data_IF_237451541575
#
_entry.id   IF_237451541575
#
_cell.length_a   1.000
_cell.length_b   1.000
_cell.length_c   1.000
_cell.angle_alpha   90.00
_cell.angle_beta   90.00
_cell.angle_gamma   90.00
#
_symmetry.space_group_name_H-M   'P 1'
#
loop_
_entity.id
_entity.type
_entity.pdbx_description
1 polymer ?
#
# COMPACT_ATOMS: atom_id res chain seq x y z
N UNK A 1 -30.53 1.01 7.97
CA UNK A 1 -29.67 1.60 8.69
C UNK A 1 -27.99 1.66 7.98
N UNK A 2 -27.24 2.31 8.67
CA UNK A 2 -26.10 2.71 8.29
C UNK A 2 -25.41 0.96 9.21
N UNK A 3 -24.08 0.75 7.88
CA UNK A 3 -23.65 -0.23 8.40
C UNK A 3 -22.58 0.17 9.54
N UNK A 4 -22.64 0.17 11.01
CA UNK A 4 -21.60 0.44 11.56
C UNK A 4 -20.53 -1.20 12.20
N UNK A 5 -20.46 -1.76 11.07
CA UNK A 5 -18.98 -2.84 11.29
C UNK A 5 -17.89 -1.97 11.68
N UNK A 6 -17.41 -2.66 12.74
CA UNK A 6 -15.85 -2.68 12.76
C UNK A 6 -15.04 -3.52 12.56
N UNK A 7 -13.96 -2.90 12.25
CA UNK A 7 -12.78 -4.21 12.01
C UNK A 7 -11.26 -3.77 12.64
N UNK A 8 -10.53 -4.84 12.74
CA UNK A 8 -9.24 -3.93 13.12
C UNK A 8 -8.03 -4.42 11.88
N UNK A 9 -7.38 -3.09 11.48
CA UNK A 9 -6.93 -2.75 9.79
C UNK A 9 -5.32 -2.69 11.06
N UNK A 10 -3.94 -3.38 10.13
CA UNK A 10 -2.71 -3.29 10.37
C UNK A 10 -2.03 -3.05 9.16
N UNK A 11 -0.89 -2.08 10.03
CA UNK A 11 -0.04 -1.60 8.47
C UNK A 11 1.20 -1.91 9.03
N UNK A 12 2.06 -2.96 8.15
CA UNK A 12 3.24 -3.12 8.45
C UNK A 12 4.32 -2.35 7.82
N UNK A 13 5.25 -2.45 8.89
CA UNK A 13 6.58 -1.36 8.83
C UNK A 13 7.61 -2.44 8.82
N UNK A 14 8.91 -2.66 8.02
CA UNK A 14 9.74 -3.49 7.76
C UNK A 14 10.77 -2.66 6.98
N UNK A 15 11.99 -3.18 6.95
CA UNK A 15 13.24 -2.83 6.09
C UNK A 15 13.50 -4.05 4.74
N UNK A 16 12.65 -4.01 3.36
CA UNK A 16 13.17 -5.29 2.94
C UNK A 16 14.52 -5.43 2.15
N UNK A 17 15.46 -5.93 1.89
CA UNK A 17 16.78 -6.10 1.12
C UNK A 17 16.67 -6.52 0.34
N UNK A 18 17.54 -7.22 -0.35
CA UNK A 18 17.78 -8.13 -1.48
C UNK A 18 18.02 -9.96 -1.18
N UNK A 19 17.88 -10.05 -0.26
CA UNK A 19 17.46 -11.05 0.04
C UNK A 19 16.28 -11.57 -0.01
N UNK A 20 15.40 -11.75 -0.46
CA UNK A 20 14.21 -12.59 -0.40
C UNK A 20 13.67 -13.25 0.66
N UNK A 21 14.24 -14.38 1.01
CA UNK A 21 13.82 -14.98 2.21
C UNK A 21 14.04 -14.55 3.35
N UNK A 22 14.95 -13.57 3.70
CA UNK A 22 14.71 -12.22 5.02
C UNK A 22 13.64 -11.91 5.25
N UNK A 23 13.35 -11.19 3.96
CA UNK A 23 12.01 -10.40 3.68
C UNK A 23 11.31 -11.32 3.80
N UNK A 24 10.70 -12.87 3.70
CA UNK A 24 9.30 -13.18 3.66
C UNK A 24 9.23 -13.37 5.26
N UNK A 25 10.35 -14.25 5.88
CA UNK A 25 10.61 -13.92 7.65
C UNK A 25 10.16 -13.00 8.15
N UNK A 26 10.63 -11.95 7.90
CA UNK A 26 10.12 -10.85 8.12
C UNK A 26 9.00 -10.35 8.10
N UNK A 27 8.40 -10.54 7.20
CA UNK A 27 7.34 -9.58 6.75
C UNK A 27 5.84 -11.13 7.75
N UNK A 28 6.26 -12.06 7.33
CA UNK A 28 5.34 -12.99 8.14
C UNK A 28 5.52 -12.79 9.38
N UNK A 29 6.31 -12.56 10.10
CA UNK A 29 6.35 -12.84 11.73
C UNK A 29 5.60 -10.86 11.74
N UNK A 30 5.74 -10.36 11.45
CA UNK A 30 5.12 -9.01 11.50
C UNK A 30 2.98 -9.03 11.09
N UNK A 31 2.92 -9.74 10.09
CA UNK A 31 1.58 -10.55 9.86
C UNK A 31 1.06 -11.38 10.55
N UNK A 32 1.76 -12.26 11.14
CA UNK A 32 1.30 -13.14 12.34
C UNK A 32 1.02 -12.20 13.46
N UNK A 33 2.15 -11.19 14.05
CA UNK A 33 2.16 -10.54 14.70
C UNK A 33 0.16 -9.52 15.56
N UNK A 34 -0.05 -9.03 14.14
CA UNK A 34 -0.60 -8.19 13.70
C UNK A 34 -2.15 -9.02 13.58
N UNK A 35 -1.96 -10.54 13.45
CA UNK A 35 -3.32 -11.16 13.15
C UNK A 35 -3.31 -11.62 14.73
N UNK A 36 -2.59 -12.13 15.57
CA UNK A 36 -2.55 -12.58 16.54
C UNK A 36 -2.97 -11.28 17.44
N UNK A 37 -2.98 -9.37 17.71
CA UNK A 37 -3.52 -9.16 17.99
C UNK A 37 -5.24 -8.56 17.71
N UNK A 38 -5.02 -9.51 16.77
CA UNK A 38 -6.92 -9.20 16.34
C UNK A 38 -6.98 -8.26 14.76
N UNK A 39 -5.90 -8.18 14.20
CA UNK A 39 -6.57 -7.64 12.84
C UNK A 39 -6.78 -8.49 12.06
N UNK A 40 -7.88 -8.09 11.28
CA UNK A 40 -8.81 -9.26 10.38
C UNK A 40 -8.27 -8.48 8.77
N UNK A 41 -7.66 -7.65 9.09
CA UNK A 41 -7.30 -6.89 7.40
C UNK A 41 -5.46 -6.56 7.53
N UNK A 42 -4.83 -6.85 7.08
CA UNK A 42 -2.97 -6.35 7.03
C UNK A 42 -2.68 -6.17 6.05
N UNK A 43 -1.77 -5.16 5.61
CA UNK A 43 -0.79 -4.74 4.31
C UNK A 43 0.70 -4.73 4.63
N UNK A 44 1.45 -4.96 4.09
CA UNK A 44 2.64 -5.13 4.01
C UNK A 44 2.86 -3.62 2.81
N UNK A 45 4.50 -2.94 2.99
CA UNK A 45 5.02 -2.21 2.13
C UNK A 45 4.82 -2.55 0.67
N UNK A 46 5.12 -1.24 0.08
CA UNK A 46 6.39 -1.27 -1.17
C UNK A 46 7.04 -2.38 -1.17
N UNK A 47 7.32 -3.31 -2.30
CA UNK A 47 8.57 -3.77 -2.48
C UNK A 47 8.92 -4.71 -1.50
N UNK A 48 8.08 -5.65 -1.29
CA UNK A 48 7.68 -6.28 0.05
C UNK A 48 8.91 -7.62 -0.14
N UNK A 49 9.00 -7.98 -1.16
CA UNK A 49 9.17 -9.36 -1.51
C UNK A 49 11.13 -9.09 -1.53
N UNK A 50 11.20 -7.49 -2.39
CA UNK A 50 12.84 -7.62 -2.53
C UNK A 50 12.62 -5.92 -2.97
N UNK A 51 13.79 -4.94 -2.28
CA UNK A 51 14.16 -4.41 -2.48
C UNK A 51 16.05 -4.05 -2.58
N UNK A 52 16.17 -4.43 -3.87
CA UNK A 52 18.28 -4.12 -3.97
C UNK A 52 18.13 -3.63 -5.17
N UNK A 53 18.90 -3.87 -6.05
CA UNK A 53 19.86 -3.88 -7.28
C UNK A 53 18.59 -3.72 -8.45
N UNK A 54 18.35 -2.68 -9.08
CA UNK A 54 17.37 -2.73 -10.05
C UNK A 54 17.18 -3.88 -11.51
N UNK A 55 18.47 -4.08 -11.54
CA UNK A 55 18.83 -5.33 -12.47
C UNK A 55 18.72 -6.77 -12.20
N UNK A 56 18.33 -6.83 -10.49
CA UNK A 56 18.23 -8.09 -10.23
C UNK A 56 16.49 -8.24 -9.91
N UNK A 57 16.09 -6.94 -9.55
CA UNK A 57 14.25 -7.59 -9.76
C UNK A 57 13.89 -7.52 -11.02
N UNK A 58 13.99 -7.43 -12.32
CA UNK A 58 13.30 -8.03 -13.18
C UNK A 58 13.92 -9.48 -13.46
N UNK A 59 14.93 -10.47 -12.92
CA UNK A 59 15.09 -11.42 -13.13
C UNK A 59 14.35 -12.03 -11.87
N UNK A 60 14.28 -12.10 -11.10
CA UNK A 60 13.50 -12.70 -9.84
C UNK A 60 12.08 -12.21 -9.97
N UNK A 61 11.32 -11.57 -11.23
CA UNK A 61 10.40 -11.37 -11.24
C UNK A 61 9.22 -12.54 -11.28
N UNK A 62 8.34 -13.04 -11.13
CA UNK A 62 7.00 -13.91 -10.71
C UNK A 62 6.13 -13.48 -10.90
N UNK A 63 5.34 -14.34 -12.19
CA UNK A 63 4.06 -14.55 -12.05
C UNK A 63 2.89 -14.51 -10.72
N UNK A 64 1.42 -13.97 -10.83
CA UNK A 64 0.94 -13.80 -9.55
C UNK A 64 0.53 -14.91 -9.17
N UNK A 65 0.96 -16.44 -10.16
CA UNK A 65 1.06 -17.68 -9.78
C UNK A 65 2.23 -18.19 -9.16
N UNK A 66 3.45 -17.37 -8.88
CA UNK A 66 4.82 -17.70 -8.65
C UNK A 66 4.32 -17.86 -6.92
N UNK A 67 5.77 -18.38 -6.52
CA UNK A 67 5.99 -18.86 -5.20
C UNK A 67 6.03 -17.45 -4.32
N UNK A 68 5.95 -16.45 -4.53
CA UNK A 68 6.03 -15.19 -3.44
C UNK A 68 4.60 -15.03 -3.26
N UNK A 69 3.24 -15.04 -3.95
CA UNK A 69 1.99 -14.79 -4.35
C UNK A 69 1.64 -16.43 -3.41
N UNK A 70 1.89 -17.37 -3.79
CA UNK A 70 1.74 -18.77 -2.98
C UNK A 70 1.76 -18.80 -1.62
N UNK A 71 2.85 -18.43 -0.81
CA UNK A 71 3.62 -17.82 0.42
C UNK A 71 2.41 -16.85 1.31
N UNK A 72 2.12 -15.86 0.44
CA UNK A 72 1.32 -14.75 0.97
C UNK A 72 -0.04 -15.28 1.04
N UNK A 73 -0.87 -15.83 -0.05
CA UNK A 73 -2.01 -16.66 -0.29
C UNK A 73 -1.92 -17.96 1.37
N UNK A 74 -0.98 -18.48 1.25
CA UNK A 74 -1.05 -19.67 2.43
C UNK A 74 -1.41 -18.79 3.73
N UNK A 75 -0.25 -18.16 4.07
CA UNK A 75 -0.11 -17.07 5.01
C UNK A 75 -2.12 -16.31 5.60
N UNK A 76 -2.56 -15.84 4.60
CA UNK A 76 -4.07 -14.92 4.85
C UNK A 76 -4.71 -16.29 4.90
N UNK A 77 -4.44 -16.95 4.53
CA UNK A 77 -5.53 -18.44 4.43
C UNK A 77 -5.27 -19.25 6.41
N UNK A 78 -4.07 -19.39 6.38
CA UNK A 78 -3.62 -19.76 7.88
C UNK A 78 -4.48 -18.96 9.19
N UNK A 79 -4.02 -17.57 8.58
CA UNK A 79 -4.28 -16.35 9.82
C UNK A 79 -5.93 -16.57 9.64
N UNK A 80 -6.77 -16.64 8.38
CA UNK A 80 -8.29 -16.13 8.22
C UNK A 80 -8.20 -14.47 7.72
N UNK A 81 -7.10 -14.11 7.41
CA UNK A 81 -7.29 -12.40 7.78
C UNK A 81 -7.15 -12.25 5.94
N UNK A 82 -7.84 -10.91 5.36
CA UNK A 82 -7.43 -10.45 4.25
C UNK A 82 -5.98 -9.73 4.12
N UNK A 83 -5.48 -10.18 3.39
CA UNK A 83 -3.99 -9.99 3.63
C UNK A 83 -3.75 -9.30 2.44
N UNK A 84 -3.21 -7.53 2.05
CA UNK A 84 -2.74 -7.10 1.21
C UNK A 84 -0.96 -7.30 0.83
N UNK A 85 -0.27 -8.17 0.17
CA UNK A 85 0.92 -7.81 -0.01
C UNK A 85 1.08 -6.78 -0.84
N UNK A 86 1.74 -5.35 -0.32
CA UNK A 86 1.99 -4.25 -0.46
C UNK A 86 2.26 -3.68 -1.79
N UNK A 87 3.16 -4.57 -2.56
CA UNK A 87 3.90 -4.65 -3.45
C UNK A 87 5.00 -5.97 -3.86
N UNK A 88 5.04 -6.65 -4.94
CA UNK A 88 6.13 -7.25 -4.95
C UNK A 88 6.21 -6.89 -7.07
N UNK A 89 7.20 -7.40 -7.32
CA UNK A 89 7.72 -7.71 -8.56
C UNK A 89 7.01 -8.36 -9.78
N UNK A 90 6.00 -8.15 -10.28
CA UNK A 90 5.52 -9.10 -11.46
C UNK A 90 6.12 -9.11 -12.80
N UNK A 91 6.10 -10.23 -13.39
CA UNK A 91 6.73 -10.67 -14.52
C UNK A 91 5.68 -9.86 -15.43
N UNK A 92 6.36 -9.39 -16.42
CA UNK A 92 5.53 -8.75 -17.44
C UNK A 92 5.42 -9.77 -18.73
N UNK A 93 4.87 -10.30 -19.56
CA UNK A 93 4.30 -11.25 -20.21
C UNK A 93 5.00 -11.00 -21.34
N UNK A 94 5.09 -9.36 -21.75
CA UNK A 94 5.97 -9.39 -23.19
C UNK A 94 6.92 -8.16 -23.05
N UNK A 95 7.57 -8.35 -22.04
CA UNK A 95 8.60 -7.29 -21.40
C UNK A 95 9.83 -8.14 -20.90
N UNK A 96 10.77 -7.98 -21.70
CA UNK A 96 12.35 -9.27 -20.92
C UNK A 96 13.20 -7.90 -19.37
N UNK A 97 13.10 -6.86 -20.18
CA UNK A 97 13.73 -5.91 -19.09
C UNK A 97 12.93 -4.85 -18.21
N UNK A 98 12.10 -5.16 -18.48
CA UNK A 98 10.93 -4.28 -17.02
C UNK A 98 9.77 -5.19 -16.29
N UNK A 99 9.53 -5.37 -15.04
CA UNK A 99 8.27 -6.14 -14.69
C UNK A 99 7.16 -4.71 -13.99
N UNK A 100 5.95 -5.49 -13.50
CA UNK A 100 5.24 -4.84 -13.07
C UNK A 100 5.89 -4.73 -11.62
N UNK A 101 4.95 -3.53 -11.11
CA UNK A 101 5.06 -3.18 -9.42
C UNK A 101 3.45 -3.29 -9.28
N UNK A 102 3.68 -4.65 -8.47
CA UNK A 102 1.79 -4.71 -8.14
C UNK A 102 1.61 -5.61 -6.93
N UNK A 103 0.50 -4.79 -6.55
CA UNK A 103 -0.32 -5.01 -5.09
C UNK A 103 -1.18 -5.85 -5.24
N UNK A 104 -1.25 -7.19 -4.26
CA UNK A 104 -2.22 -8.07 -4.93
C UNK A 104 -2.87 -8.39 -3.01
N UNK A 105 -4.50 -8.53 -3.33
CA UNK A 105 -4.94 -8.64 -1.72
C UNK A 105 -5.50 -10.19 -1.93
N UNK A 106 -5.64 -11.22 -0.85
CA UNK A 106 -5.57 -11.88 -0.66
C UNK A 106 -7.06 -12.12 0.37
N UNK A 107 -8.09 -12.78 0.23
CA UNK A 107 -8.84 -13.31 1.37
C UNK A 107 -9.04 -14.08 2.55
N UNK A 108 -9.22 -14.53 3.36
CA UNK A 108 -9.27 -15.18 4.08
C UNK A 108 -9.13 -16.94 4.02
N UNK A 109 -9.25 -16.99 2.41
CA UNK A 109 -9.41 -18.45 1.97
C UNK A 109 -8.01 -18.33 1.34
N UNK A 110 -7.39 -17.43 1.19
CA UNK A 110 -6.13 -17.35 0.44
C UNK A 110 -6.31 -17.42 -1.57
N UNK A 111 -6.96 -16.56 -1.52
CA UNK A 111 -7.83 -16.51 -2.79
C UNK A 111 -7.29 -14.88 -3.10
N UNK A 112 -6.93 -14.79 -4.58
CA UNK A 112 -6.58 -13.35 -5.27
C UNK A 112 -7.81 -12.64 -5.44
N UNK A 113 -8.31 -11.94 -4.68
CA UNK A 113 -9.59 -10.96 -4.93
C UNK A 113 -9.08 -9.47 -5.88
N UNK A 114 -8.03 -9.19 -5.33
CA UNK A 114 -7.63 -7.62 -6.26
C UNK A 114 -6.32 -8.07 -6.81
N UNK A 115 -6.14 -7.36 -7.94
CA UNK A 115 -4.69 -6.98 -8.26
C UNK A 115 -4.39 -5.53 -8.67
N UNK A 116 -3.43 -4.66 -8.53
CA UNK A 116 -2.78 -3.53 -8.70
C UNK A 116 -2.11 -3.21 -9.26
N UNK A 117 -1.72 -3.03 -10.60
CA UNK A 117 -0.19 -2.80 -11.29
C UNK A 117 -0.18 -1.06 -10.65
N UNK A 118 0.94 -0.67 -10.18
CA UNK A 118 1.38 0.90 -10.00
C UNK A 118 1.50 1.51 -11.51
N UNK A 119 0.32 2.87 -11.15
CA UNK A 119 0.11 3.63 -12.43
C UNK A 119 1.09 4.66 -12.25
N UNK A 120 1.52 5.31 -11.63
CA UNK A 120 2.66 6.90 -11.50
C UNK A 120 3.61 5.95 -10.71
N UNK A 121 4.85 5.76 -12.11
CA UNK A 121 6.30 5.62 -11.84
C UNK A 121 7.12 6.70 -11.40
N UNK A 122 7.82 6.15 -9.90
CA UNK A 122 8.98 6.95 -9.65
C UNK A 122 9.96 7.68 -10.36
N UNK A 123 9.65 8.11 -11.17
CA UNK A 123 10.92 9.38 -12.58
C UNK A 123 11.14 10.42 -11.47
N UNK A 124 11.80 10.82 -11.04
CA UNK A 124 12.28 12.11 -10.21
C UNK A 124 14.08 12.35 -10.56
N UNK A 125 14.43 13.13 -10.67
CA UNK A 125 15.71 13.90 -10.42
C UNK A 125 16.15 15.16 -9.79
N UNK A 126 15.78 14.56 -7.89
CA UNK A 126 15.90 15.53 -7.12
C UNK A 126 17.34 16.15 -6.61
N UNK A 127 18.45 15.35 -6.44
CA UNK A 127 19.56 15.62 -6.27
C UNK A 127 20.82 15.12 -6.85
N UNK A 128 21.53 15.06 -7.12
CA UNK A 128 22.66 14.22 -7.24
C UNK A 128 22.91 12.61 -6.85
N UNK A 129 22.35 12.47 -5.98
CA UNK A 129 22.25 11.50 -4.90
C UNK A 129 20.54 11.14 -4.77
N UNK A 130 19.25 11.53 -5.20
CA UNK A 130 18.45 11.43 -5.16
C UNK A 130 18.06 11.39 -6.74
N UNK A 131 18.05 10.68 -7.44
CA UNK A 131 17.94 10.27 -9.09
C UNK A 131 17.61 8.76 -9.36
N UNK A 132 16.05 8.70 -9.42
CA UNK A 132 15.23 7.34 -9.56
C UNK A 132 14.71 7.41 -11.32
N UNK A 133 15.11 6.10 -11.79
CA UNK A 133 14.30 6.25 -12.74
C UNK A 133 13.67 5.02 -13.02
N UNK A 134 12.67 4.70 -12.29
CA UNK A 134 11.42 3.63 -12.26
C UNK A 134 11.17 2.88 -13.28
N UNK A 135 10.93 3.91 -14.13
CA UNK A 135 10.42 3.40 -16.06
C UNK A 135 11.51 2.71 -16.81
N UNK A 136 12.60 3.05 -16.17
CA UNK A 136 14.01 1.74 -16.67
C UNK A 136 13.86 0.55 -16.41
N UNK A 137 13.24 -0.05 -15.55
CA UNK A 137 12.54 -1.45 -14.90
C UNK A 137 11.10 -1.55 -14.44
N UNK A 138 10.31 -0.83 -14.53
CA UNK A 138 9.19 -1.17 -14.35
C UNK A 138 8.21 -0.21 -15.38
N UNK A 139 6.87 -1.45 -15.82
CA UNK A 139 5.79 -1.29 -16.88
C UNK A 139 4.72 -0.19 -16.09
N UNK A 140 4.24 0.51 -16.16
CA UNK A 140 2.81 1.34 -15.68
C UNK A 140 2.04 0.31 -15.91
N UNK A 141 0.71 0.62 -14.99
CA UNK A 141 -0.58 0.06 -14.61
C UNK A 141 -0.92 0.78 -15.61
N UNK A 142 -2.58 0.67 -15.91
CA UNK A 142 -3.29 1.10 -16.40
C UNK A 142 -4.68 1.39 -16.00
N UNK A 143 -4.65 0.32 -15.38
CA UNK A 143 -6.23 0.20 -14.26
C UNK A 143 -6.62 0.81 -12.96
N UNK A 144 -7.36 1.50 -12.88
CA UNK A 144 -7.54 1.65 -11.71
C UNK A 144 -8.50 0.99 -10.65
N UNK A 145 -8.59 0.41 -9.76
CA UNK A 145 -8.77 -0.82 -8.72
C UNK A 145 -9.85 -0.84 -7.75
N UNK A 146 -10.73 -0.81 -7.54
CA UNK A 146 -11.30 -1.11 -6.34
C UNK A 146 -12.04 -2.46 -5.89
N UNK A 147 -12.02 -2.48 -5.02
CA UNK A 147 -12.62 -4.23 -4.78
C UNK A 147 -13.46 -4.04 -3.58
N UNK A 148 -14.65 -4.40 -3.47
CA UNK A 148 -15.54 -4.99 -2.03
C UNK A 148 -15.44 -6.35 -1.81
N UNK A 149 -15.28 -5.85 -0.30
CA UNK A 149 -15.01 -7.03 1.03
C UNK A 149 -16.08 -6.87 1.89
N UNK A 150 -16.31 -8.19 2.75
CA UNK A 150 -17.15 -8.08 3.57
C UNK A 150 -16.53 -6.75 4.74
N UNK A 151 -15.48 -6.42 4.83
CA UNK A 151 -14.73 -5.67 5.89
C UNK A 151 -15.10 -3.99 5.25
N UNK A 152 -14.92 -4.07 4.13
CA UNK A 152 -14.90 -2.25 3.39
C UNK A 152 -14.65 -2.69 1.85
N UNK A 153 -15.32 -1.18 0.98
CA UNK A 153 -14.71 -1.25 -0.28
C UNK A 153 -13.47 -0.78 -0.21
N UNK A 154 -12.83 -1.24 -0.74
CA UNK A 154 -11.10 -1.05 -1.08
C UNK A 154 -11.30 -0.25 -2.34
N UNK A 155 -9.84 0.91 -1.96
CA UNK A 155 -9.21 1.45 -3.39
C UNK A 155 -7.51 1.30 -3.44
N UNK A 156 -6.90 0.67 -4.58
CA UNK A 156 -5.80 0.46 -4.36
C UNK A 156 -5.07 0.99 -5.13
N UNK A 157 -3.70 1.52 -4.40
CA UNK A 157 -2.78 2.52 -4.81
C UNK A 157 -1.59 1.97 -4.15
N UNK A 158 -0.12 2.54 -4.89
CA UNK A 158 0.93 2.19 -4.64
C UNK A 158 2.01 3.10 -4.35
N UNK A 159 2.58 4.05 -3.59
CA UNK A 159 3.74 5.21 -3.06
C UNK A 159 3.57 6.19 -3.99
N UNK A 160 3.88 6.79 -4.74
CA UNK A 160 4.06 7.50 -5.35
C UNK A 160 2.93 8.10 -6.33
N UNK A 161 1.52 7.08 -6.97
CA UNK A 161 0.65 7.06 -6.96
C UNK A 161 -0.19 8.47 -5.55
N UNK A 162 0.47 8.49 -4.69
CA UNK A 162 -0.70 9.22 -3.54
C UNK A 162 -0.15 10.74 -4.41
N UNK A 163 0.75 11.47 -5.12
CA UNK A 163 1.03 12.68 -5.25
C UNK A 163 -0.17 13.38 -6.45
N UNK A 164 -0.69 11.92 -6.65
CA UNK A 164 -1.73 12.22 -7.85
C UNK A 164 -3.36 12.51 -7.62
N UNK A 165 -4.16 13.29 -7.04
CA UNK A 165 -5.33 13.08 -6.54
C UNK A 165 -6.41 12.96 -7.34
N UNK A 166 -6.25 12.93 -8.29
CA UNK A 166 -7.27 12.08 -9.57
C UNK A 166 -7.61 10.90 -9.16
N UNK A 167 -6.49 10.01 -9.06
CA UNK A 167 -6.50 8.63 -8.92
C UNK A 167 -7.47 8.66 -7.58
N UNK A 168 -7.06 9.39 -6.33
CA UNK A 168 -7.92 9.19 -5.44
C UNK A 168 -9.23 9.66 -5.27
N UNK A 169 -9.42 10.35 -6.11
CA UNK A 169 -10.70 11.10 -6.40
C UNK A 169 -11.74 10.07 -6.77
N UNK A 170 -10.76 9.56 -7.98
CA UNK A 170 -11.97 8.48 -8.78
C UNK A 170 -12.03 7.30 -7.78
N UNK A 171 -10.65 6.72 -7.42
CA UNK A 171 -11.37 5.07 -6.40
C UNK A 171 -12.27 5.88 -5.49
N UNK A 172 -12.66 7.47 -4.93
CA UNK A 172 -13.40 7.80 -3.56
C UNK A 172 -14.71 7.64 -4.07
N UNK A 173 -14.97 8.18 -6.08
CA UNK A 173 -16.57 8.34 -6.36
C UNK A 173 -16.80 6.84 -6.99
N UNK A 174 -15.92 5.84 -6.80
CA UNK A 174 -16.49 4.36 -7.47
C UNK A 174 -16.74 3.57 -5.64
N UNK A 175 -17.02 4.53 -4.90
CA UNK A 175 -17.64 3.75 -3.66
C UNK A 175 -16.05 3.66 -2.75
N UNK A 176 -14.98 4.17 -2.99
CA UNK A 176 -14.15 3.19 -1.70
C UNK A 176 -14.33 4.35 -0.72
N UNK A 177 -14.04 3.04 0.83
CA UNK A 177 -14.14 3.74 1.54
C UNK A 177 -13.01 3.31 2.88
N UNK A 178 -11.84 2.62 2.29
CA UNK A 178 -10.67 2.75 2.73
C UNK A 178 -9.72 2.78 1.18
N UNK A 179 -8.37 3.74 1.40
CA UNK A 179 -7.03 3.56 0.51
C UNK A 179 -6.14 3.17 1.06
N UNK A 180 -5.73 2.25 0.40
CA UNK A 180 -4.47 1.33 0.74
C UNK A 180 -3.24 1.80 -0.04
N UNK A 181 -1.85 2.26 0.44
CA UNK A 181 -0.78 3.20 0.31
C UNK A 181 0.96 2.50 0.67
N UNK A 182 0.98 1.39 0.17
CA UNK A 182 2.23 0.42 0.18
C UNK A 182 3.07 1.24 -0.03
N UNK A 183 4.47 1.70 0.12
CA UNK A 183 5.39 2.60 0.40
C UNK A 183 6.83 2.10 0.28
N UNK A 184 7.57 2.75 -0.45
CA UNK A 184 8.90 3.16 -0.28
C UNK A 184 9.33 4.14 -0.42
N UNK A 185 8.89 5.15 0.56
CA UNK A 185 8.55 6.92 0.63
C UNK A 185 10.24 7.39 1.00
N UNK A 186 11.14 7.81 0.16
CA UNK A 186 12.60 8.38 0.49
C UNK A 186 12.62 9.36 2.13
N UNK A 187 13.29 9.16 2.70
CA UNK A 187 13.87 9.91 3.92
C UNK A 187 13.58 11.17 3.87
N UNK A 188 14.22 11.90 2.64
CA UNK A 188 14.03 13.59 2.30
C UNK A 188 12.84 13.97 2.04
N UNK A 189 12.09 13.10 0.70
CA UNK A 189 10.69 13.65 0.52
C UNK A 189 9.59 13.17 2.09
N UNK A 190 9.64 12.38 2.62
CA UNK A 190 8.95 11.96 3.76
C UNK A 190 8.86 12.58 4.70
N UNK A 191 9.96 13.35 5.53
CA UNK A 191 10.02 14.16 6.27
C UNK A 191 9.09 15.34 5.64
N UNK A 192 8.92 15.78 5.07
CA UNK A 192 8.47 16.89 4.60
C UNK A 192 7.00 16.76 3.71
N UNK A 193 6.78 15.51 3.08
CA UNK A 193 5.67 15.26 2.35
C UNK A 193 4.75 13.98 2.86
N UNK A 194 4.93 13.17 3.80
CA UNK A 194 4.07 11.76 3.99
C UNK A 194 3.35 12.21 4.24
N UNK A 195 2.83 12.70 5.63
CA UNK A 195 1.54 12.87 6.62
C UNK A 195 0.65 14.16 5.84
N UNK A 196 1.49 15.17 5.45
CA UNK A 196 0.63 16.02 4.22
C UNK A 196 0.01 15.47 3.75
N UNK A 197 0.03 15.20 2.76
CA UNK A 197 0.08 13.91 1.65
C UNK A 197 -1.36 13.24 1.81
N UNK A 198 -0.98 12.22 3.12
CA UNK A 198 -1.88 11.04 3.05
C UNK A 198 -2.57 11.85 3.80
N UNK A 199 -2.64 12.61 4.66
CA UNK A 199 -3.76 13.61 5.56
C UNK A 199 -4.95 13.98 4.67
N UNK A 200 -4.32 14.77 3.53
CA UNK A 200 -4.46 15.63 2.50
C UNK A 200 -5.93 14.27 1.21
N UNK A 201 -5.43 13.20 1.41
CA UNK A 201 -5.92 11.91 0.62
C UNK A 201 -7.48 11.86 1.20
N UNK A 202 -6.86 11.32 2.66
CA UNK A 202 -8.22 11.14 3.57
C UNK A 202 -9.38 12.20 3.57
N UNK A 203 -8.64 13.68 3.85
CA UNK A 203 -9.55 14.32 3.90
C UNK A 203 -10.27 14.58 2.98
N UNK A 204 -9.84 14.64 1.65
CA UNK A 204 -10.50 15.38 0.15
C UNK A 204 -11.21 13.64 -0.20
N UNK A 205 -11.27 12.65 0.04
CA UNK A 205 -11.79 11.26 -0.54
C UNK A 205 -12.70 11.53 0.99
N UNK A 206 -12.34 11.29 2.00
CA UNK A 206 -13.69 11.06 3.03
C UNK A 206 -13.24 9.61 3.52
N UNK A 207 -12.15 9.09 3.01
CA UNK A 207 -11.50 7.61 2.97
C UNK A 207 -10.99 7.35 4.20
N UNK A 208 -11.09 6.28 4.80
CA UNK A 208 -9.41 6.12 5.68
C UNK A 208 -8.53 5.92 4.70
N UNK A 209 -7.07 5.73 5.44
CA UNK A 209 -5.78 5.65 4.51
C UNK A 209 -4.83 4.51 5.58
N UNK A 210 -4.89 3.93 4.89
CA UNK A 210 -3.76 2.18 5.44
C UNK A 210 -2.96 2.77 4.45
N UNK A 211 -1.55 3.36 5.21
CA UNK A 211 -0.24 3.18 4.56
C UNK A 211 0.71 2.69 5.04
N UNK A 212 1.40 1.27 4.88
CA UNK A 212 2.20 0.37 5.34
C UNK A 212 3.47 1.13 4.59
N UNK A 213 4.65 1.23 5.24
CA UNK A 213 5.92 1.63 4.72
C UNK A 213 6.95 0.98 5.06
N UNK A 214 8.18 0.99 4.17
CA UNK A 214 9.38 0.14 4.25
C UNK A 214 9.77 1.11 4.96
N UNK A 215 10.84 0.90 6.25
CA UNK A 215 12.03 2.14 6.94
C UNK A 215 13.49 1.37 6.81
N UNK A 216 14.33 2.51 6.95
CA UNK A 216 15.97 2.25 7.31
C UNK A 216 16.67 2.11 5.95
N UNK A 217 17.40 2.07 5.68
CA UNK A 217 18.35 1.90 5.05
C UNK A 217 18.69 0.60 4.36
N UNK A 218 18.95 0.75 2.71
CA UNK A 218 18.34 -0.49 2.21
C UNK A 218 19.99 -1.19 1.48
N UNK A 219 19.94 -1.88 0.89
CA UNK A 219 21.32 -2.33 0.44
C UNK A 219 21.66 -2.25 -1.18
N UNK A 220 21.17 -1.66 -1.77
CA UNK A 220 21.36 -0.90 -3.10
C UNK A 220 22.57 0.01 -3.01
N UNK A 221 23.08 -0.35 -2.48
CA UNK A 221 24.33 0.39 -1.80
C UNK A 221 24.50 1.62 -1.20
N UNK A 222 23.58 1.70 -0.58
CA UNK A 222 23.36 2.63 0.37
C UNK A 222 22.29 3.96 -0.01
N UNK A 223 22.08 3.78 -1.37
CA UNK A 223 21.53 5.00 -2.08
C UNK A 223 19.51 5.31 -1.18
N UNK A 224 19.27 4.14 -1.47
CA UNK A 224 17.54 3.87 -0.47
C UNK A 224 17.89 4.35 0.83
N UNK A 225 16.93 5.41 1.13
CA UNK A 225 16.86 5.11 3.20
C UNK A 225 15.58 5.75 2.90
N UNK A 226 14.86 5.02 3.14
CA UNK A 226 13.23 5.03 3.42
C UNK A 226 13.06 5.43 5.09
N UNK A 227 11.56 6.29 4.56
CA UNK A 227 11.26 7.00 6.22
C UNK A 227 10.37 6.55 7.16
N UNK A 228 10.07 5.35 6.50
CA UNK A 228 9.21 4.55 7.86
C UNK A 228 7.48 5.27 8.06
N UNK A 229 7.70 5.14 9.56
CA UNK A 229 6.00 6.15 9.77
C UNK A 229 4.92 5.37 8.75
N UNK A 230 4.73 3.86 9.18
CA UNK A 230 3.41 3.20 8.79
C UNK A 230 2.24 3.60 9.21
N UNK A 231 1.53 4.61 8.67
CA UNK A 231 0.61 4.81 9.55
C UNK A 231 -1.33 4.39 9.05
N UNK A 232 -2.12 4.73 9.96
CA UNK A 232 -3.49 4.41 9.28
C UNK A 232 -3.79 5.77 9.78
N UNK A 233 -4.86 6.46 8.83
CA UNK A 233 -5.57 7.78 8.99
C UNK A 233 -7.02 7.88 8.85
N UNK A 234 -7.74 8.63 9.32
CA UNK A 234 -9.08 8.60 9.68
C UNK A 234 -9.89 9.50 8.66
N UNK A 235 -10.86 9.07 8.22
CA UNK A 235 -11.79 10.14 7.11
C UNK A 235 -11.68 11.58 7.35
N UNK A 236 -11.51 12.25 8.32
CA UNK A 236 -11.25 13.44 9.13
C UNK A 236 -10.07 13.67 9.03
N UNK A 237 -9.22 12.91 8.99
CA UNK A 237 -7.51 13.20 8.77
C UNK A 237 -6.77 13.44 9.85
N UNK A 238 -7.15 12.77 10.61
CA UNK A 238 -7.00 12.25 12.05
C UNK A 238 -5.57 10.90 12.22
N UNK A 239 -4.47 10.81 12.50
CA UNK A 239 -3.74 9.86 12.56
C UNK A 239 -4.30 9.12 13.63
N UNK A 240 -4.47 7.81 12.98
CA UNK A 240 -4.86 6.57 14.79
C UNK A 240 -4.05 5.76 15.49
N UNK A 241 -3.11 5.76 14.37
CA UNK A 241 -2.00 5.03 14.65
C UNK A 241 -0.72 4.92 13.97
N UNK A 242 0.51 5.37 14.24
CA UNK A 242 1.86 5.51 13.99
C UNK A 242 2.64 4.63 14.63
N UNK A 243 3.72 3.94 13.21
CA UNK A 243 4.81 3.03 13.84
C UNK A 243 6.08 3.48 14.27
N UNK A 244 6.22 4.67 14.08
CA UNK A 244 7.34 5.36 14.50
C UNK A 244 8.33 4.93 13.81
N UNK A 245 9.74 5.02 14.44
CA UNK A 245 11.33 4.93 13.49
C UNK A 245 10.90 3.43 13.62
N UNK A 246 11.93 2.53 13.17
CA UNK A 246 12.08 1.29 12.75
C UNK A 246 11.19 -0.28 12.49
N UNK A 247 11.36 -0.91 12.12
CA UNK A 247 10.52 -1.92 12.03
C UNK A 247 9.21 -2.68 13.20
N UNK A 248 8.26 -3.04 13.15
CA UNK A 248 6.89 -2.74 13.90
C UNK A 248 5.58 -2.69 13.18
N UNK A 249 4.67 -2.46 13.37
CA UNK A 249 3.32 -2.25 13.04
C UNK A 249 2.33 -1.54 14.18
N UNK A 250 1.53 -0.83 12.96
CA UNK A 250 0.59 0.47 13.73
C UNK A 250 -0.97 -0.75 13.50
N UNK A 251 -1.69 -0.41 14.41
CA UNK A 251 -2.91 -0.98 14.06
C UNK A 251 -4.31 0.25 14.61
N UNK A 252 -5.32 0.22 14.22
CA UNK A 252 -6.20 0.66 14.67
C UNK A 252 -7.74 0.36 14.26
N UNK A 253 -8.62 0.55 14.97
CA UNK A 253 -9.92 0.25 14.28
C UNK A 253 -10.42 0.98 13.30
N UNK A 254 -11.20 0.67 12.12
CA UNK A 254 -11.70 0.89 11.21
C UNK A 254 -13.04 0.80 11.01
N UNK A 255 -13.97 1.54 11.14
CA UNK A 255 -15.36 1.90 11.31
C UNK A 255 -15.97 2.33 9.95
N UNK A 256 -16.71 2.02 9.32
CA UNK A 256 -17.58 2.01 7.77
C UNK A 256 -18.40 3.54 8.83
N UNK A 257 -19.04 3.11 9.84
CA UNK A 257 -20.23 4.38 10.27
C UNK A 257 -19.26 5.47 10.56
N UNK A 258 -17.98 5.62 10.50
CA UNK A 258 -17.16 6.71 10.70
C UNK A 258 -17.06 7.81 9.32
N UNK A 259 -17.35 6.39 8.20
CA UNK A 259 -16.85 7.10 6.96
C UNK A 259 -18.40 7.86 6.23
N UNK A 260 -19.46 6.89 6.68
CA UNK A 260 -20.95 7.65 6.45
C UNK A 260 -21.33 8.92 7.27
N UNK A 261 -20.86 8.98 8.44
CA UNK A 261 -21.07 10.49 9.21
C UNK A 261 -20.22 11.56 8.57
N UNK A 262 -18.75 11.19 8.32
CA UNK A 262 -17.73 11.93 7.55
C UNK A 262 -18.71 12.71 6.56
N UNK A 263 -19.08 11.84 5.43
CA UNK A 263 -19.76 12.02 4.40
C UNK A 263 -21.20 12.64 4.49
N UNK A 264 -21.81 12.28 5.14
CA UNK A 264 -23.01 13.01 5.61
C UNK A 264 -22.89 14.64 6.48
N UNK A 265 -22.06 15.05 7.70
CA UNK A 265 -21.31 16.17 7.83
C UNK A 265 -21.05 17.19 6.98
N UNK A 266 -20.52 16.74 6.21
CA UNK A 266 -19.22 17.52 5.02
C UNK A 266 -19.50 16.71 3.74
N UNK A 267 -20.72 16.81 3.06
CA UNK A 267 -20.87 16.49 1.79
C UNK A 267 -19.85 16.77 0.53
N UNK A 268 -19.04 16.77 0.53
CA UNK A 268 -17.93 17.49 -0.40
C UNK A 268 -17.89 16.49 -1.78
N UNK A 269 -17.78 15.81 -1.76
CA UNK A 269 -17.95 14.97 -3.42
C UNK A 269 -19.58 15.60 -4.11
N UNK A 270 -20.89 16.14 -3.41
CA UNK A 270 -21.74 16.72 -3.87
C UNK A 270 -21.70 17.97 -3.88
N UNK A 271 -21.20 18.65 -3.43
CA UNK A 271 -20.08 20.20 -3.74
C UNK A 271 -19.57 19.98 -4.72
N UNK A 272 -19.02 19.31 -5.11
CA UNK A 272 -17.79 19.67 -6.45
C UNK A 272 -18.69 19.87 -8.09
N UNK A 273 -17.73 21.57 -8.22
CA UNK A 273 -18.31 21.66 -9.17
C UNK A 273 -17.69 21.57 -11.11
N UNK A 274 -16.37 21.23 -10.46
CA UNK A 274 -15.25 20.70 -11.22
C UNK A 274 -15.94 19.09 -11.49
N UNK A 275 -15.30 18.80 -13.26
CA UNK A 275 -15.11 17.41 -13.32
C UNK A 275 -13.88 16.66 -13.12
N UNK A 276 -13.75 15.64 -12.39
CA UNK A 276 -13.09 14.46 -11.47
C UNK A 276 -12.84 13.99 -13.25
N UNK A 277 -11.78 14.09 -13.86
CA UNK A 277 -11.26 13.79 -15.19
C UNK A 277 -11.36 12.47 -15.30
#
# INVERSE_FOLDING_TARGET
MADTSTFLAAVVQMGSTSDEQANWETARHWIETAADRGATFVSTPENTNYLGPHKEKVKLAEPTSGATCARFAALARDRGIYLLLGSYNEKAPHESERCYNTSVLFDPQGEIVATYRKIHLFDVDVSPEVRFLESKTAVPGEDIVTVDTPLARLGLTICYDMRFPELYLKLAREGAEVLTVPSAFTLMTGKDHWFPLLRARAIETQCYVLAAAQTGRHDDRGLRHSYGHSVIIDPWGHVLADAGDGPGIAIAEIGRGRVAEVRRSMPVASHRRLPVG
#
